data_IF_148005371735
#
_entry.id   IF_148005371735
#
_cell.length_a   1.000
_cell.length_b   1.000
_cell.length_c   1.000
_cell.angle_alpha   90.00
_cell.angle_beta   90.00
_cell.angle_gamma   90.00
#
_symmetry.space_group_name_H-M   'P 1'
#
loop_
_entity.id
_entity.type
_entity.pdbx_description
1 polymer ?
#
# COMPACT_ATOMS: atom_id res chain seq x y z
N UNK A 1 -76.63 -0.47 9.69
CA UNK A 1 -75.47 0.52 9.05
C UNK A 1 -73.84 0.09 8.32
N UNK A 2 -73.75 -0.34 6.58
CA UNK A 2 -72.74 -1.00 6.41
C UNK A 2 -72.10 -0.04 6.26
N UNK A 3 -70.65 -0.64 6.44
CA UNK A 3 -69.49 0.92 5.71
C UNK A 3 -69.43 0.82 3.96
N UNK A 4 -69.30 1.62 4.36
CA UNK A 4 -68.92 2.51 2.40
C UNK A 4 -68.40 1.53 1.14
N UNK A 5 -68.87 1.34 0.37
CA UNK A 5 -67.36 0.20 -0.44
C UNK A 5 -66.71 1.02 -0.78
N UNK A 6 -66.15 1.95 -1.07
CA UNK A 6 -65.20 2.89 -1.15
C UNK A 6 -63.91 2.76 -0.03
N UNK A 7 -64.44 2.16 0.68
CA UNK A 7 -63.63 1.86 2.63
C UNK A 7 -62.50 0.48 1.87
N UNK A 8 -63.21 -0.32 1.58
CA UNK A 8 -62.78 -1.67 0.96
C UNK A 8 -62.11 -1.38 0.13
N UNK A 9 -61.73 -1.01 -1.01
CA UNK A 9 -60.42 -0.65 -1.68
C UNK A 9 -59.41 -0.20 -1.17
N UNK A 10 -59.96 0.80 -0.03
CA UNK A 10 -58.43 1.47 0.37
C UNK A 10 -58.06 0.70 1.30
N UNK A 11 -58.76 0.17 1.94
CA UNK A 11 -58.32 -1.59 3.09
C UNK A 11 -57.25 -2.01 2.29
N UNK A 12 -57.87 -2.31 0.93
CA UNK A 12 -57.56 -3.92 0.30
C UNK A 12 -55.92 -3.01 -0.26
N UNK A 13 -56.12 -2.28 -1.12
CA UNK A 13 -54.94 -1.63 -1.41
C UNK A 13 -53.48 -1.01 -0.21
N UNK A 14 -53.84 -0.48 0.81
CA UNK A 14 -52.92 -0.16 2.36
C UNK A 14 -52.68 -1.71 2.29
N UNK A 15 -53.22 -2.59 2.28
CA UNK A 15 -52.37 -4.21 2.58
C UNK A 15 -51.42 -4.63 1.87
N UNK A 16 -51.89 -4.52 0.74
CA UNK A 16 -50.85 -4.87 -0.16
C UNK A 16 -49.98 -4.11 -0.28
N UNK A 17 -49.80 -2.78 -0.21
CA UNK A 17 -48.76 -1.79 0.05
C UNK A 17 -47.78 -2.17 1.39
N UNK A 18 -48.58 -2.76 2.15
CA UNK A 18 -48.23 -2.84 3.52
C UNK A 18 -46.97 -4.29 3.28
N UNK A 19 -47.93 -5.47 2.39
CA UNK A 19 -47.11 -6.04 2.23
C UNK A 19 -45.91 -6.29 1.41
N UNK A 20 -46.27 -5.18 0.61
CA UNK A 20 -44.81 -5.21 -0.18
C UNK A 20 -43.23 -4.48 0.44
N UNK A 21 -44.58 -3.48 1.40
CA UNK A 21 -42.71 -2.72 1.85
C UNK A 21 -42.49 -4.03 3.39
N UNK A 22 -43.10 -4.67 3.97
CA UNK A 22 -42.70 -6.18 4.30
C UNK A 22 -42.08 -6.94 3.84
N UNK A 23 -42.22 -7.34 2.37
CA UNK A 23 -41.33 -8.06 1.29
C UNK A 23 -40.16 -6.97 1.37
N UNK A 24 -40.02 -6.31 0.67
CA UNK A 24 -39.00 -5.38 0.53
C UNK A 24 -38.05 -5.34 1.59
N UNK A 25 -38.36 -4.69 3.17
CA UNK A 25 -37.59 -4.40 4.27
C UNK A 25 -37.03 -6.17 4.79
N UNK A 26 -37.87 -7.58 4.38
CA UNK A 26 -37.69 -8.83 4.92
C UNK A 26 -36.45 -9.27 3.64
N UNK A 27 -36.40 -8.80 2.36
CA UNK A 27 -35.46 -9.10 1.45
C UNK A 27 -34.33 -8.10 1.67
N UNK A 28 -34.16 -6.80 1.72
CA UNK A 28 -33.59 -6.18 2.63
C UNK A 28 -32.90 -6.52 4.00
N UNK A 29 -33.25 -6.89 4.95
CA UNK A 29 -32.54 -7.79 5.60
C UNK A 29 -31.86 -8.81 5.90
N UNK A 30 -32.59 -9.55 5.18
CA UNK A 30 -32.28 -11.04 4.39
C UNK A 30 -31.05 -11.04 3.82
N UNK A 31 -30.70 -9.79 2.76
CA UNK A 31 -29.79 -9.44 1.60
C UNK A 31 -28.74 -9.38 2.75
N UNK A 32 -29.12 -8.08 3.42
CA UNK A 32 -27.76 -7.63 4.54
C UNK A 32 -27.18 -8.67 5.79
N UNK A 33 -27.95 -9.53 5.91
CA UNK A 33 -27.59 -10.67 6.92
C UNK A 33 -26.79 -11.59 6.21
N UNK A 34 -26.75 -11.59 4.98
CA UNK A 34 -25.74 -12.36 3.86
C UNK A 34 -24.65 -11.57 3.31
N UNK A 35 -24.81 -10.18 3.24
CA UNK A 35 -23.70 -9.58 3.51
C UNK A 35 -23.08 -9.48 5.05
N UNK A 36 -23.53 -9.48 6.12
CA UNK A 36 -22.78 -9.65 7.26
C UNK A 36 -22.11 -11.13 7.83
N UNK A 37 -23.07 -12.19 7.23
CA UNK A 37 -22.43 -13.46 7.41
C UNK A 37 -21.19 -13.37 6.17
N UNK A 38 -21.06 -12.73 5.30
CA UNK A 38 -19.93 -12.54 4.15
C UNK A 38 -18.92 -11.57 4.58
N UNK A 39 -19.13 -10.76 5.68
CA UNK A 39 -18.26 -9.84 6.32
C UNK A 39 -17.01 -10.49 7.20
N UNK A 40 -17.94 -11.34 7.90
CA UNK A 40 -16.99 -12.84 9.45
C UNK A 40 -15.89 -13.46 8.42
N UNK A 41 -16.03 -14.09 7.27
CA UNK A 41 -15.88 -15.10 6.39
C UNK A 41 -13.98 -14.28 5.52
N UNK A 42 -14.31 -12.94 5.91
CA UNK A 42 -13.42 -12.15 4.66
C UNK A 42 -11.64 -12.04 5.76
N UNK A 43 -12.07 -11.87 6.93
CA UNK A 43 -11.12 -10.95 7.81
C UNK A 43 -10.42 -12.29 8.14
N UNK A 44 -10.87 -13.76 8.70
CA UNK A 44 -9.53 -14.75 8.92
C UNK A 44 -9.42 -15.67 8.22
N UNK A 45 -9.67 -15.30 7.08
CA UNK A 45 -9.08 -16.52 5.64
C UNK A 45 -7.43 -16.08 5.57
N UNK A 46 -7.65 -14.54 5.06
CA UNK A 46 -6.43 -14.36 4.63
C UNK A 46 -5.36 -14.14 5.35
N UNK A 47 -5.39 -13.47 6.46
CA UNK A 47 -4.47 -13.81 8.01
C UNK A 47 -3.49 -15.40 7.82
N UNK A 48 -4.72 -16.27 8.09
CA UNK A 48 -4.54 -17.78 8.18
C UNK A 48 -3.69 -18.36 6.75
N UNK A 49 -4.73 -17.74 5.68
CA UNK A 49 -3.31 -18.14 4.46
C UNK A 49 -1.94 -17.68 4.12
N UNK A 50 -1.74 -16.86 4.58
CA UNK A 50 -0.57 -16.33 4.83
C UNK A 50 0.31 -16.75 5.69
N UNK A 51 -0.13 -17.07 6.87
CA UNK A 51 0.75 -17.68 8.06
C UNK A 51 0.81 -19.59 7.79
N UNK A 52 -0.34 -20.04 6.83
CA UNK A 52 -0.03 -21.30 6.56
C UNK A 52 0.88 -21.40 5.32
N UNK A 53 1.20 -20.62 4.20
CA UNK A 53 1.89 -19.94 3.79
C UNK A 53 3.91 -20.31 3.59
N UNK A 54 3.57 -19.45 5.09
CA UNK A 54 4.91 -19.36 5.50
C UNK A 54 5.85 -20.63 6.34
N UNK A 55 4.81 -21.79 6.82
CA UNK A 55 4.91 -23.18 7.27
C UNK A 55 5.66 -23.76 6.25
N UNK A 56 5.23 -24.04 4.89
CA UNK A 56 5.57 -24.76 3.51
C UNK A 56 6.55 -24.39 3.23
N UNK A 57 7.13 -23.43 2.81
CA UNK A 57 7.94 -22.79 2.24
C UNK A 57 9.54 -21.71 3.21
N UNK A 58 10.44 -22.83 2.98
CA UNK A 58 11.33 -22.12 3.19
C UNK A 58 12.03 -21.09 2.71
N UNK A 59 11.97 -19.54 3.22
CA UNK A 59 12.35 -18.50 2.07
C UNK A 59 13.70 -19.02 2.15
N UNK A 60 14.17 -18.85 1.16
CA UNK A 60 15.67 -19.68 1.03
C UNK A 60 16.49 -18.21 1.22
N UNK A 61 17.32 -17.53 1.99
CA UNK A 61 18.13 -16.14 2.45
C UNK A 61 18.21 -16.20 0.36
N UNK A 62 18.14 -15.22 0.55
CA UNK A 62 17.99 -14.79 -1.12
C UNK A 62 19.62 -14.58 -1.20
N UNK A 63 20.01 -15.98 -2.22
CA UNK A 63 21.08 -16.07 -2.37
C UNK A 63 21.02 -15.21 -4.21
N UNK A 64 22.05 -14.36 -3.90
CA UNK A 64 21.94 -13.65 -5.32
C UNK A 64 22.70 -14.70 -6.26
N UNK A 65 21.99 -15.68 -6.91
CA UNK A 65 22.27 -16.28 -8.16
C UNK A 65 21.25 -15.17 -9.36
N UNK A 66 21.50 -14.10 -9.23
CA UNK A 66 21.05 -13.78 -10.59
C UNK A 66 22.11 -12.52 -11.47
N UNK A 67 22.63 -13.34 -12.40
CA UNK A 67 23.22 -13.29 -13.90
C UNK A 67 22.53 -11.82 -14.50
N UNK A 68 22.59 -10.62 -14.06
CA UNK A 68 21.80 -9.50 -14.40
C UNK A 68 23.14 -8.35 -14.64
N UNK A 69 23.15 -7.65 -15.49
CA UNK A 69 23.58 -6.57 -16.26
C UNK A 69 22.39 -5.39 -16.34
N UNK A 70 21.76 -5.88 -15.20
CA UNK A 70 20.34 -4.90 -15.01
C UNK A 70 20.07 -4.96 -13.73
N UNK A 71 19.53 -4.23 -13.48
CA UNK A 71 18.86 -3.35 -12.26
C UNK A 71 18.00 -3.84 -11.70
N UNK A 72 17.04 -4.58 -13.24
CA UNK A 72 16.03 -5.97 -12.21
C UNK A 72 16.15 -7.45 -12.17
N UNK A 73 16.18 -7.52 -10.93
CA UNK A 73 15.60 -8.83 -10.64
C UNK A 73 14.86 -9.79 -10.85
N UNK A 74 14.60 -10.85 -11.45
CA UNK A 74 13.34 -11.13 -11.44
C UNK A 74 12.87 -12.51 -10.56
N UNK A 75 11.71 -12.14 -9.72
CA UNK A 75 11.42 -13.53 -8.49
C UNK A 75 9.93 -14.06 -8.85
N UNK A 76 9.77 -15.38 -9.23
CA UNK A 76 8.27 -15.86 -9.52
C UNK A 76 7.83 -15.15 -10.39
N UNK A 77 8.33 -14.78 -11.72
CA UNK A 77 7.81 -13.96 -12.74
C UNK A 77 7.52 -12.95 -12.68
N UNK A 78 7.75 -12.09 -11.52
CA UNK A 78 7.55 -10.78 -11.08
C UNK A 78 9.34 -9.99 -11.69
N UNK A 79 8.94 -8.86 -12.08
CA UNK A 79 9.86 -7.88 -12.26
C UNK A 79 10.52 -6.87 -10.80
N UNK A 80 11.44 -6.96 -10.05
CA UNK A 80 11.88 -6.45 -9.74
C UNK A 80 12.76 -5.30 -9.72
N UNK A 81 12.47 -3.79 -9.91
CA UNK A 81 13.29 -3.02 -10.79
C UNK A 81 13.79 -1.94 -8.84
N UNK A 82 14.86 -2.22 -9.37
CA UNK A 82 15.79 -1.42 -8.03
C UNK A 82 16.54 0.23 -8.63
N UNK A 83 15.73 1.57 -8.06
CA UNK A 83 16.27 2.91 -8.01
C UNK A 83 17.07 3.30 -7.14
N UNK A 84 17.82 3.97 -7.11
CA UNK A 84 18.25 4.90 -6.18
C UNK A 84 18.22 5.83 -6.40
N UNK A 85 17.64 6.97 -5.41
CA UNK A 85 17.04 8.49 -6.00
C UNK A 85 18.18 9.16 -5.60
N UNK A 86 18.56 10.19 -6.45
CA UNK A 86 19.42 10.90 -6.45
C UNK A 86 19.63 11.89 -4.72
N UNK A 87 20.45 12.38 -3.65
CA UNK A 87 20.55 13.43 -3.27
C UNK A 87 19.98 14.51 -3.42
N UNK A 88 19.82 15.33 -4.95
CA UNK A 88 19.32 16.38 -5.00
C UNK A 88 17.43 16.09 -4.79
N UNK A 89 17.25 15.01 -4.68
CA UNK A 89 15.73 14.98 -4.87
C UNK A 89 15.32 15.04 -2.91
N UNK A 90 16.13 15.05 -2.10
CA UNK A 90 15.74 15.05 -0.65
C UNK A 90 15.98 15.86 0.00
N UNK A 91 15.27 16.61 0.93
CA UNK A 91 15.74 17.70 1.80
C UNK A 91 16.95 17.66 3.09
N UNK A 92 17.66 18.60 3.83
CA UNK A 92 18.37 18.23 4.63
C UNK A 92 18.64 17.63 5.65
N UNK A 93 17.48 16.82 5.67
CA UNK A 93 17.09 16.02 6.83
C UNK A 93 17.17 14.56 6.48
N UNK A 94 17.06 14.75 5.45
CA UNK A 94 16.82 13.19 4.50
C UNK A 94 15.69 12.77 4.18
N UNK A 95 14.45 13.37 4.52
CA UNK A 95 12.99 13.20 3.62
C UNK A 95 13.25 13.80 2.00
N UNK A 96 12.63 12.48 0.84
CA UNK A 96 11.95 13.15 0.23
C UNK A 96 11.09 14.48 -0.05
N UNK A 97 12.12 15.24 -0.86
CA UNK A 97 11.65 16.54 -1.18
C UNK A 97 9.88 16.38 -1.77
N UNK A 98 8.74 17.31 -0.90
CA UNK A 98 7.08 17.02 -1.23
C UNK A 98 6.61 16.02 -1.22
N UNK A 99 7.35 14.89 0.16
CA UNK A 99 6.76 14.20 1.08
C UNK A 99 5.47 14.64 1.70
N UNK A 100 4.70 13.24 1.78
CA UNK A 100 3.10 13.58 2.49
C UNK A 100 2.18 15.05 1.55
N UNK A 101 2.73 14.78 0.62
CA UNK A 101 2.20 16.30 -0.40
C UNK A 101 1.04 15.60 -1.50
N UNK A 102 0.31 16.23 -2.55
CA UNK A 102 -0.57 15.61 -3.33
C UNK A 102 0.48 16.90 -4.54
N UNK A 103 1.60 16.40 -5.12
CA UNK A 103 2.74 17.12 -5.55
C UNK A 103 1.91 17.66 -7.14
N UNK A 104 1.07 17.24 -7.69
CA UNK A 104 0.61 17.16 -9.28
C UNK A 104 -0.52 17.96 -8.48
N UNK A 105 -1.20 18.59 -8.04
CA UNK A 105 -2.35 19.55 -7.69
C UNK A 105 -1.92 20.34 -6.82
N UNK A 106 -0.80 20.87 -7.13
CA UNK A 106 0.04 22.45 -6.54
C UNK A 106 0.81 22.39 -7.41
N UNK A 107 1.34 23.87 -6.90
CA UNK A 107 2.08 24.68 -7.62
C UNK A 107 3.73 24.02 -6.81
N UNK A 108 4.00 22.65 -6.45
CA UNK A 108 5.21 22.09 -6.55
C UNK A 108 5.91 21.66 -7.51
N UNK A 109 7.17 21.74 -7.89
CA UNK A 109 8.10 21.07 -8.50
C UNK A 109 8.24 18.92 -8.42
N UNK A 110 7.77 18.22 -8.56
CA UNK A 110 7.81 16.93 -8.40
C UNK A 110 9.21 16.52 -8.49
N UNK A 111 9.34 15.35 -7.74
CA UNK A 111 10.75 14.98 -7.86
C UNK A 111 10.62 13.86 -8.93
N UNK A 112 11.91 13.39 -9.15
CA UNK A 112 11.95 12.31 -10.33
C UNK A 112 11.29 11.06 -9.67
N UNK A 113 11.33 10.80 -8.86
CA UNK A 113 10.61 9.71 -8.15
C UNK A 113 9.12 9.81 -8.26
N UNK A 114 8.76 10.62 -8.00
CA UNK A 114 7.18 10.99 -8.37
C UNK A 114 6.64 10.74 -9.95
N UNK A 115 7.57 11.54 -10.69
CA UNK A 115 7.70 11.88 -12.31
C UNK A 115 7.73 10.46 -12.84
N UNK A 116 8.34 9.64 -12.17
CA UNK A 116 8.33 8.16 -12.85
C UNK A 116 7.52 7.95 -12.30
N UNK A 117 6.88 7.53 -11.43
CA UNK A 117 5.61 7.13 -11.15
C UNK A 117 4.27 7.46 -11.46
N UNK A 118 4.18 8.71 -11.89
CA UNK A 118 3.13 9.14 -12.66
C UNK A 118 2.93 8.79 -14.01
N UNK A 119 4.07 8.64 -14.67
CA UNK A 119 4.09 8.10 -16.03
C UNK A 119 3.83 6.62 -16.01
N UNK A 120 4.01 5.83 -15.07
CA UNK A 120 3.51 4.38 -14.68
C UNK A 120 2.15 4.33 -14.29
N UNK A 121 1.51 5.47 -13.59
CA UNK A 121 0.32 5.67 -13.33
C UNK A 121 0.19 6.94 -13.92
N UNK A 122 -0.80 7.30 -14.49
CA UNK A 122 -1.19 8.70 -14.76
C UNK A 122 -2.45 9.26 -13.71
N UNK A 123 -2.91 8.53 -12.84
CA UNK A 123 -3.42 8.53 -11.48
C UNK A 123 -3.13 8.92 -10.53
N UNK A 124 -1.79 8.51 -10.50
CA UNK A 124 -1.18 9.36 -9.23
C UNK A 124 -1.18 10.55 -9.20
N UNK A 125 -1.24 10.82 -7.82
CA UNK A 125 -1.36 12.54 -7.55
C UNK A 125 -0.21 12.57 -6.66
N UNK A 126 1.16 11.72 -6.30
CA UNK A 126 2.45 12.76 -5.63
C UNK A 126 2.34 12.63 -4.20
N UNK A 127 1.66 11.33 -3.80
CA UNK A 127 1.65 11.68 -2.35
C UNK A 127 2.44 9.88 -1.47
N UNK A 128 3.62 10.54 -0.86
CA UNK A 128 4.32 9.22 -0.30
C UNK A 128 4.59 9.47 1.33
N UNK A 129 3.96 8.58 1.99
CA UNK A 129 4.34 8.90 3.67
C UNK A 129 6.05 9.32 4.06
N UNK A 130 6.52 9.94 5.18
CA UNK A 130 7.41 10.49 5.31
C UNK A 130 8.57 9.37 6.03
N UNK A 131 7.89 8.11 5.97
CA UNK A 131 7.93 6.54 6.43
C UNK A 131 8.46 5.39 5.31
N UNK A 132 9.48 4.92 5.20
CA UNK A 132 9.61 3.55 4.18
C UNK A 132 7.81 3.30 4.19
N UNK A 133 7.46 3.24 2.55
CA UNK A 133 6.24 2.84 2.86
C UNK A 133 5.92 1.91 1.20
N UNK A 134 4.64 1.40 0.88
CA UNK A 134 4.01 1.11 -0.55
C UNK A 134 3.13 1.47 -0.68
N UNK A 135 2.52 1.08 -2.05
CA UNK A 135 1.18 1.20 -2.20
C UNK A 135 0.32 0.34 -2.06
N UNK A 136 -0.67 0.88 -1.31
CA UNK A 136 -2.11 0.00 -1.67
C UNK A 136 -2.86 -0.21 -3.09
N UNK A 137 -3.70 -0.96 -3.06
CA UNK A 137 -4.79 -1.27 -4.50
C UNK A 137 -6.09 -0.40 -3.43
N UNK A 138 -5.74 0.98 -3.56
CA UNK A 138 -6.88 1.85 -3.19
C UNK A 138 -7.34 3.41 -3.83
N UNK A 139 -8.72 2.73 -4.51
CA UNK A 139 -9.32 4.19 -5.66
C UNK A 139 -8.68 4.40 -6.74
N UNK A 140 -7.94 3.68 -7.56
CA UNK A 140 -6.97 4.41 -8.85
C UNK A 140 -5.88 5.83 -8.28
N UNK A 141 -6.07 6.22 -7.40
CA UNK A 141 -4.57 7.06 -6.80
C UNK A 141 -3.43 6.47 -6.81
N UNK A 142 -3.35 5.29 -6.39
CA UNK A 142 -1.88 4.56 -6.07
C UNK A 142 -1.09 5.00 -5.13
N UNK A 143 -1.27 5.91 -4.30
CA UNK A 143 -0.53 6.54 -2.94
C UNK A 143 0.52 5.66 -2.38
N UNK A 144 1.89 5.95 -1.71
CA UNK A 144 2.71 5.24 -1.21
C UNK A 144 2.43 5.49 0.19
N UNK A 145 1.19 5.21 0.97
CA UNK A 145 1.21 5.16 2.32
C UNK A 145 1.35 4.61 3.38
N UNK A 146 1.22 3.23 3.20
CA UNK A 146 1.21 2.08 4.06
C UNK A 146 2.54 2.03 4.39
N UNK A 147 3.13 2.25 5.64
CA UNK A 147 3.91 2.15 6.14
C UNK A 147 4.80 0.82 6.21
N UNK A 148 5.77 0.15 6.45
CA UNK A 148 6.37 -0.87 6.56
C UNK A 148 7.35 -1.10 7.72
N UNK A 149 6.46 -1.77 8.39
CA UNK A 149 6.58 -2.42 9.64
C UNK A 149 8.42 -2.34 9.95
N UNK A 150 9.03 -2.11 10.71
CA UNK A 150 10.21 -1.97 10.78
C UNK A 150 11.02 -2.21 9.38
N UNK A 151 10.95 -0.85 9.06
CA UNK A 151 11.77 -0.98 7.39
C UNK A 151 13.04 -1.04 7.35
N UNK A 152 13.70 -1.04 6.03
CA UNK A 152 15.38 -0.75 5.48
C UNK A 152 14.92 0.31 5.53
N UNK A 153 15.73 1.48 6.50
CA UNK A 153 15.85 2.93 6.27
C UNK A 153 16.52 3.46 5.28
N UNK A 154 17.25 3.16 4.75
CA UNK A 154 17.41 2.67 3.51
C UNK A 154 16.71 3.09 2.19
N UNK A 155 15.54 2.18 2.52
CA UNK A 155 14.09 2.48 1.23
C UNK A 155 13.65 3.89 1.65
N UNK A 156 12.79 4.13 0.47
CA UNK A 156 12.24 5.49 0.54
C UNK A 156 11.34 5.41 0.13
N UNK A 157 10.55 3.87 -0.55
CA UNK A 157 9.20 3.33 -0.11
C UNK A 157 9.22 2.37 -1.78
N UNK A 158 8.43 1.65 -2.23
CA UNK A 158 7.65 0.76 -2.75
C UNK A 158 6.49 0.67 -3.64
N UNK A 159 6.22 0.78 -5.20
CA UNK A 159 5.28 0.66 -5.93
C UNK A 159 5.05 -0.23 -7.01
N UNK A 160 4.07 -0.69 -6.93
CA UNK A 160 3.32 -1.90 -7.26
C UNK A 160 2.65 -1.53 -8.64
N UNK A 161 3.08 -1.64 -9.51
CA UNK A 161 2.07 -1.25 -10.91
C UNK A 161 0.67 -1.47 -10.96
N UNK A 162 0.57 -2.90 -10.24
CA UNK A 162 -1.15 -3.02 -10.04
C UNK A 162 -1.56 -2.85 -8.92
N UNK A 163 -0.94 -2.06 -7.88
CA UNK A 163 -1.14 -2.34 -6.12
C UNK A 163 -0.70 -3.37 -5.98
N UNK A 164 -0.86 -3.11 -4.62
CA UNK A 164 -0.94 -4.62 -3.54
C UNK A 164 -2.46 -5.00 -3.24
N UNK A 165 -2.18 -6.83 -2.89
CA UNK A 165 -3.34 -7.04 -2.02
C UNK A 165 -3.95 -6.57 -0.43
N UNK A 166 -2.78 -5.88 -0.33
CA UNK A 166 -2.77 -5.66 1.09
C UNK A 166 -3.99 -4.18 0.99
N UNK A 167 -5.34 -3.84 2.05
CA UNK A 167 -5.82 -2.49 2.57
C UNK A 167 -5.65 -2.28 3.71
N UNK A 168 -4.86 -1.10 3.72
CA UNK A 168 -4.62 -0.78 5.34
C UNK A 168 -5.38 0.72 5.03
N UNK A 169 -6.30 1.32 4.84
CA UNK A 169 -7.12 1.97 5.42
C UNK A 169 -8.50 1.31 6.22
N UNK A 170 -8.45 0.70 7.22
CA UNK A 170 -9.42 0.61 8.37
C UNK A 170 -9.95 1.63 9.39
N UNK A 171 -8.92 2.81 9.04
CA UNK A 171 -9.36 3.85 9.39
C UNK A 171 -8.56 3.85 10.71
N UNK A 172 -8.05 3.25 11.56
CA UNK A 172 -7.29 2.73 12.81
C UNK A 172 -5.98 3.28 12.84
N UNK A 173 -5.53 4.15 13.74
CA UNK A 173 -3.90 4.69 14.06
C UNK A 173 -3.20 3.92 14.45
N UNK A 174 -3.53 2.46 14.06
CA UNK A 174 -2.10 1.65 14.60
C UNK A 174 -1.51 0.66 12.91
N UNK A 175 -2.24 1.32 12.07
CA UNK A 175 -1.70 0.95 10.66
C UNK A 175 -0.41 0.83 10.40
N UNK A 176 0.97 1.71 11.11
CA UNK A 176 1.99 1.88 10.57
C UNK A 176 2.63 0.18 11.07
N UNK A 177 1.80 -0.37 11.88
CA UNK A 177 3.15 -1.88 12.68
C UNK A 177 2.17 -3.26 12.04
N UNK A 178 1.56 -2.91 10.59
CA UNK A 178 0.79 -4.16 10.13
C UNK A 178 1.73 -5.05 9.21
N UNK A 179 2.41 -4.35 8.38
CA UNK A 179 3.36 -5.28 7.62
C UNK A 179 4.72 -5.50 7.59
N UNK A 180 4.85 -6.22 7.42
CA UNK A 180 6.89 -6.38 7.30
C UNK A 180 7.54 -6.50 5.71
N UNK A 181 8.53 -6.18 5.91
CA UNK A 181 8.97 -5.83 4.49
C UNK A 181 8.81 -7.22 3.64
N UNK A 182 9.31 -8.36 4.35
CA UNK A 182 8.94 -9.71 3.75
C UNK A 182 7.30 -10.08 3.17
N UNK A 183 6.79 -9.38 4.05
CA UNK A 183 5.22 -9.32 3.31
C UNK A 183 4.92 -8.80 2.79
N UNK A 184 5.47 -7.77 2.41
CA UNK A 184 4.86 -6.58 1.58
C UNK A 184 5.67 -7.01 -0.01
N UNK A 185 6.89 -7.49 -0.23
CA UNK A 185 7.55 -8.31 -1.17
C UNK A 185 6.99 -9.34 -1.77
N UNK A 186 5.96 -10.14 -0.83
CA UNK A 186 5.44 -11.39 -1.24
C UNK A 186 3.60 -10.84 -1.53
N UNK A 187 3.50 -9.69 -1.30
CA UNK A 187 1.83 -9.38 -1.06
C UNK A 187 1.83 -8.47 -2.93
N UNK A 188 2.32 -9.19 -4.33
CA UNK A 188 2.18 -8.92 -5.26
C UNK A 188 0.77 -9.24 -5.64
N UNK A 189 0.08 -8.08 -5.90
CA UNK A 189 -1.27 -8.44 -6.85
C UNK A 189 -1.63 -8.43 -8.34
N UNK A 190 -0.74 -9.36 -8.39
CA UNK A 190 -1.15 -9.82 -9.77
C UNK A 190 0.44 -8.57 -9.99
N UNK A 191 0.82 -7.97 -9.98
CA UNK A 191 2.21 -7.10 -10.26
C UNK A 191 2.87 -7.41 -10.86
N UNK A 192 2.83 -7.07 -12.33
CA UNK A 192 4.05 -7.67 -13.32
C UNK A 192 5.67 -6.95 -12.81
N UNK A 193 5.56 -5.86 -12.35
CA UNK A 193 6.88 -5.06 -12.09
C UNK A 193 6.41 -4.16 -10.92
N UNK A 194 7.38 -4.47 -9.82
CA UNK A 194 7.48 -4.08 -8.77
C UNK A 194 9.02 -2.84 -8.56
N UNK A 195 8.82 -2.04 -7.87
CA UNK A 195 9.21 -1.09 -7.68
C UNK A 195 10.26 0.02 -6.96
N UNK A 196 11.06 -0.38 -6.69
CA UNK A 196 11.94 0.16 -5.59
C UNK A 196 13.03 1.01 -5.37
N UNK A 197 12.51 2.27 -4.04
CA UNK A 197 13.39 3.46 -4.32
C UNK A 197 14.14 3.04 -3.42
N UNK A 198 15.32 3.44 -3.46
CA UNK A 198 16.68 3.33 -2.58
C UNK A 198 16.94 4.89 -2.54
N UNK A 199 17.33 5.16 -0.92
CA UNK A 199 18.14 6.09 -0.42
C UNK A 199 19.79 6.07 -1.20
N UNK A 200 20.53 7.26 -1.43
CA UNK A 200 21.96 6.96 -1.47
C UNK A 200 22.57 6.40 -0.10
N UNK A 201 23.86 5.97 -0.10
CA UNK A 201 24.39 5.93 1.42
C UNK A 201 24.39 7.23 2.69
N UNK A 202 24.72 8.40 1.76
CA UNK A 202 24.51 9.40 2.36
C UNK A 202 23.54 10.23 2.85
N UNK A 203 22.27 10.16 1.90
CA UNK A 203 21.04 10.14 2.65
C UNK A 203 20.44 9.12 3.47
N UNK A 204 20.91 7.99 3.46
CA UNK A 204 20.44 6.93 4.23
C UNK A 204 21.03 7.66 5.79
N UNK A 205 21.96 7.91 6.11
CA UNK A 205 23.01 8.11 7.18
C UNK A 205 22.08 9.52 8.01
N UNK A 206 21.85 10.80 6.93
CA UNK A 206 21.21 11.78 7.34
C UNK A 206 19.57 11.33 7.77
N UNK A 207 18.75 10.56 6.86
CA UNK A 207 17.75 10.08 7.37
C UNK A 207 17.55 9.41 8.68
N UNK A 208 18.30 8.51 8.93
CA UNK A 208 18.67 7.49 10.04
C UNK A 208 18.84 8.17 11.40
N UNK A 209 19.83 9.17 11.18
CA UNK A 209 20.29 10.44 12.50
C UNK A 209 19.15 10.96 13.02
N UNK A 210 18.26 11.56 11.87
CA UNK A 210 16.92 12.27 12.23
C UNK A 210 16.12 11.30 12.56
N UNK A 211 15.48 10.22 11.97
CA UNK A 211 14.75 9.68 13.28
C UNK A 211 14.99 8.70 14.35
N UNK A 212 16.15 8.70 14.45
CA UNK A 212 16.56 8.56 16.14
C UNK A 212 16.61 9.73 17.10
N UNK A 213 17.39 11.01 16.14
CA UNK A 213 16.98 12.30 17.42
C UNK A 213 15.34 13.15 17.54
N UNK A 214 14.68 12.69 16.49
CA UNK A 214 13.75 13.62 16.84
C UNK A 214 12.69 12.59 17.16
N UNK A 215 11.69 13.41 18.50
CA UNK A 215 11.38 12.43 19.24
C UNK A 215 9.96 12.72 19.09
N UNK A 216 9.91 13.35 18.08
CA UNK A 216 7.65 13.43 17.01
C UNK A 216 7.63 12.31 16.58
N UNK A 217 8.84 11.62 15.79
CA UNK A 217 9.21 10.46 14.50
C UNK A 217 9.40 8.75 15.51
N UNK A 218 9.61 9.15 16.77
CA UNK A 218 9.80 7.54 17.80
C UNK A 218 8.54 7.07 17.39
N UNK A 219 7.31 6.85 16.39
CA UNK A 219 6.40 6.53 16.68
C UNK A 219 7.27 4.76 15.56
N UNK A 220 8.02 5.03 15.07
CA UNK A 220 8.66 3.66 13.76
C UNK A 220 9.34 3.36 15.38
N UNK A 221 8.85 2.36 16.12
CA UNK A 221 10.03 1.20 17.37
C UNK A 221 10.86 0.79 16.31
N UNK A 222 12.10 1.49 16.47
CA UNK A 222 13.15 0.83 16.58
C UNK A 222 13.32 -0.04 17.52
N UNK A 223 13.24 -1.29 18.12
CA UNK A 223 12.93 -2.27 18.85
C UNK A 223 14.42 -1.75 19.54
N UNK A 224 14.91 -1.29 20.42
CA UNK A 224 16.22 -1.17 21.24
C UNK A 224 16.86 -2.46 21.73
N UNK A 225 15.93 -3.39 21.52
CA UNK A 225 16.46 -5.22 21.78
C UNK A 225 16.99 -5.66 20.45
N UNK A 226 16.37 -5.27 19.12
CA UNK A 226 16.90 -6.32 17.85
C UNK A 226 17.12 -5.10 17.46
N UNK A 227 18.52 -4.88 16.92
CA UNK A 227 19.21 -3.72 16.50
C UNK A 227 19.95 -3.55 15.05
N UNK A 228 19.25 -4.51 14.62
CA UNK A 228 19.45 -5.28 13.05
C UNK A 228 18.68 -4.19 12.26
N UNK A 229 19.14 -3.22 11.67
CA UNK A 229 18.85 -2.58 10.45
C UNK A 229 18.04 -3.37 9.43
N UNK A 230 16.79 -3.30 9.59
CA UNK A 230 16.16 -4.69 8.79
C UNK A 230 16.56 -4.67 7.79
N UNK A 231 17.00 -6.01 7.15
CA UNK A 231 17.55 -6.35 5.67
C UNK A 231 16.09 -6.59 5.05
N UNK A 232 16.18 -6.54 3.62
CA UNK A 232 17.58 -6.29 2.90
C UNK A 232 17.43 -4.67 2.63
N UNK A 233 18.74 -4.14 3.02
CA UNK A 233 19.91 -3.12 2.05
C UNK A 233 18.99 -2.87 0.15
N UNK A 234 19.84 -1.68 0.21
CA UNK A 234 19.58 -1.80 -1.56
C UNK A 234 20.91 -2.32 -1.91
N UNK A 235 20.40 -3.05 -2.77
CA UNK A 235 21.04 -4.03 -4.08
C UNK A 235 22.44 -3.91 -4.17
N UNK A 236 23.43 -4.50 -4.67
CA UNK A 236 24.89 -3.12 -5.18
C UNK A 236 24.23 -3.40 -6.81
N UNK A 237 23.46 -3.62 -7.02
CA UNK A 237 23.23 -3.66 -8.65
C UNK A 237 22.01 -2.45 -9.08
N UNK A 238 21.69 -1.72 -7.72
CA UNK A 238 20.76 -0.64 -8.35
C UNK A 238 21.56 -0.03 -9.09
N UNK A 239 20.20 0.55 -10.12
CA UNK A 239 20.93 1.84 -10.84
C UNK A 239 20.30 3.50 -10.36
N UNK A 240 21.21 4.40 -10.37
CA UNK A 240 20.42 5.95 -10.03
C UNK A 240 19.70 5.98 -10.76
N UNK A 241 18.52 6.48 -10.32
CA UNK A 241 17.43 6.94 -10.97
C UNK A 241 17.33 8.47 -12.22
N UNK A 242 17.53 8.66 -13.26
CA UNK A 242 17.79 9.71 -13.77
C UNK A 242 16.54 9.86 -15.07
N UNK A 243 16.43 11.05 -15.31
CA UNK A 243 15.53 11.77 -16.40
C UNK A 243 15.31 10.87 -17.53
N UNK A 244 15.89 10.22 -18.12
CA UNK A 244 16.34 9.32 -19.31
C UNK A 244 15.74 8.20 -18.86
N UNK A 245 15.45 7.19 -17.48
CA UNK A 245 14.69 6.61 -17.44
C UNK A 245 13.13 6.53 -16.96
N UNK A 246 13.07 7.94 -17.03
CA UNK A 246 11.55 8.32 -16.91
C UNK A 246 10.97 8.70 -18.53
N UNK A 247 12.02 8.97 -19.19
CA UNK A 247 11.51 9.59 -20.91
C UNK A 247 11.23 8.12 -21.58
N UNK A 248 11.56 6.90 -20.89
CA UNK A 248 11.95 5.49 -21.47
C UNK A 248 10.85 4.70 -21.27
N UNK A 249 10.16 5.37 -20.44
CA UNK A 249 9.04 4.30 -19.87
C UNK A 249 7.82 4.48 -20.86
#
# INVERSE_FOLDING_TARGET
MFPDSKNKNFYFLNSILLLIIAIMTAYNFLYLQEIDKNKDIKVINEVTEIKEIEKKIPIPCLKCNANTNTHIQEINGVKHHHYIVPDSEFKENGFLKNNCDSVFQRDLKPTLMHSFIKKLNPNYRGWICWTPSFNENNNNKLKIMTEIKHPPLDLVGIYFDKGTRFSGDDGNNDDWDKYTFDEVVKATNGAENVYYFWRTSNMFETYKNEMYTNKSWCSIKIDSNNPKPNKPHCPPFAKVLTQEDIDNL
#
